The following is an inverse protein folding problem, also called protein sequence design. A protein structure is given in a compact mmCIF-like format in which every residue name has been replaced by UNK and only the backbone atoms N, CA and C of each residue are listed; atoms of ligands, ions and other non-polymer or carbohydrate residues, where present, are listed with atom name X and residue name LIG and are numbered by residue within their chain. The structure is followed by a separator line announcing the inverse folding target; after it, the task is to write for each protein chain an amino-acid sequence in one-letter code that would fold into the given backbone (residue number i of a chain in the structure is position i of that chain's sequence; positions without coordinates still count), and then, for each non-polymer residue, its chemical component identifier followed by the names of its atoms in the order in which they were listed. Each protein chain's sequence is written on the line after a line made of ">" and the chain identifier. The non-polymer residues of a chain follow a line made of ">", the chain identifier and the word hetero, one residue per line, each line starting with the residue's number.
data_IF_032689311494
#
_entry.id   IF_032689311494
#
_cell.length_a   1.000
_cell.length_b   1.000
_cell.length_c   1.000
_cell.angle_alpha   90.00
_cell.angle_beta   90.00
_cell.angle_gamma   90.00
#
_symmetry.space_group_name_H-M   'P 1'
#
loop_
_entity.id
_entity.type
_entity.pdbx_description
1 polymer ?
#
# COMPACT_ATOMS: atom_id res chain seq x y z
N UNK A 1 -42.09 -6.07 1.93
CA UNK A 1 -42.88 -7.29 2.71
C UNK A 1 -42.15 -7.17 4.04
N UNK A 2 -40.87 -6.89 4.84
CA UNK A 2 -40.38 -6.72 6.05
C UNK A 2 -41.22 -5.36 7.30
N UNK A 3 -41.64 -4.39 6.11
CA UNK A 3 -42.17 -3.05 6.81
C UNK A 3 -43.18 -3.03 7.07
N UNK A 4 -44.41 -4.06 6.31
CA UNK A 4 -45.87 -4.19 7.03
C UNK A 4 -45.77 -5.21 8.09
N UNK A 5 -44.90 -5.99 8.49
CA UNK A 5 -44.63 -7.08 9.47
C UNK A 5 -44.15 -6.26 10.78
N UNK A 6 -43.35 -5.61 10.75
CA UNK A 6 -42.38 -4.80 12.09
C UNK A 6 -43.60 -3.37 12.29
N UNK A 7 -45.05 -2.83 11.62
CA UNK A 7 -45.34 -1.84 11.54
C UNK A 7 -46.52 -2.84 12.33
N UNK A 8 -47.31 -4.39 12.21
CA UNK A 8 -48.07 -4.42 12.68
C UNK A 8 -48.03 -5.14 14.37
N UNK A 9 -46.47 -5.37 14.61
CA UNK A 9 -46.14 -5.72 15.21
C UNK A 9 -46.15 -4.64 16.68
N UNK A 10 -45.30 -3.38 16.18
CA UNK A 10 -45.23 -2.44 17.17
C UNK A 10 -46.77 -1.99 17.67
N UNK A 11 -47.70 -2.07 16.87
CA UNK A 11 -49.04 -1.45 17.01
C UNK A 11 -49.71 -2.55 18.23
N UNK A 12 -49.19 -3.69 18.68
CA UNK A 12 -49.84 -4.40 19.69
C UNK A 12 -49.27 -4.04 21.15
N UNK A 13 -48.49 -3.53 20.81
CA UNK A 13 -47.47 -3.85 22.12
C UNK A 13 -47.55 -2.41 23.46
N UNK A 14 -48.91 -2.11 22.93
CA UNK A 14 -49.07 -0.51 23.79
C UNK A 14 -50.02 -0.48 25.09
N UNK A 15 -50.34 -1.44 25.78
CA UNK A 15 -51.55 -1.36 26.89
C UNK A 15 -50.43 -1.52 28.37
N UNK A 16 -50.73 0.02 28.65
CA UNK A 16 -50.15 0.53 29.76
C UNK A 16 -49.67 -0.57 31.04
N UNK A 17 -48.21 -0.10 31.50
CA UNK A 17 -48.03 -0.01 33.12
C UNK A 17 -46.79 0.51 33.56
N UNK A 18 -46.81 1.67 34.40
CA UNK A 18 -46.62 2.87 34.95
C UNK A 18 -45.00 2.62 35.35
N UNK A 19 -44.32 3.56 35.00
CA UNK A 19 -42.89 3.54 35.36
C UNK A 19 -41.94 2.82 36.22
N UNK A 20 -41.59 1.70 35.54
CA UNK A 20 -40.22 1.48 35.44
C UNK A 20 -39.55 1.75 34.40
N UNK A 21 -38.40 2.57 34.11
CA UNK A 21 -37.46 2.62 33.03
C UNK A 21 -36.47 1.73 32.65
N UNK A 22 -36.94 0.83 32.22
CA UNK A 22 -36.25 -0.29 31.94
C UNK A 22 -36.15 -0.71 30.85
N UNK A 23 -35.19 -0.84 29.97
CA UNK A 23 -35.04 -1.03 28.31
C UNK A 23 -36.25 -2.22 28.59
N UNK A 24 -36.85 -2.21 27.05
CA UNK A 24 -37.77 -3.25 26.93
C UNK A 24 -36.82 -4.32 26.06
N UNK A 25 -37.15 -5.95 26.02
CA UNK A 25 -36.63 -7.16 25.70
C UNK A 25 -37.08 -6.80 24.46
N UNK A 26 -38.39 -6.45 23.74
CA UNK A 26 -38.70 -6.29 22.40
C UNK A 26 -37.44 -4.67 21.97
N UNK A 27 -37.48 -3.75 22.56
CA UNK A 27 -36.50 -2.58 22.34
C UNK A 27 -35.09 -2.73 21.55
N UNK A 28 -34.44 -4.05 22.84
CA UNK A 28 -33.53 -4.35 22.21
C UNK A 28 -33.08 -5.18 21.14
N UNK A 29 -34.71 -6.04 20.78
CA UNK A 29 -34.41 -7.13 19.67
C UNK A 29 -35.28 -6.12 18.62
N UNK A 30 -35.76 -5.25 18.18
CA UNK A 30 -35.68 -4.23 17.21
C UNK A 30 -34.75 -3.49 16.60
N UNK A 31 -33.56 -2.84 18.13
CA UNK A 31 -32.09 -2.54 17.51
C UNK A 31 -31.37 -3.53 16.85
N UNK A 32 -31.43 -4.60 17.07
CA UNK A 32 -30.20 -5.76 16.84
C UNK A 32 -30.65 -6.35 15.18
N UNK A 33 -32.20 -5.78 15.41
CA UNK A 33 -32.95 -6.50 13.84
C UNK A 33 -32.37 -5.54 12.93
N UNK A 34 -32.13 -4.26 13.06
CA UNK A 34 -31.91 -3.34 12.18
C UNK A 34 -29.93 -2.84 12.20
N UNK A 35 -29.42 -3.40 13.14
CA UNK A 35 -28.31 -3.24 13.17
C UNK A 35 -27.25 -4.50 12.24
N UNK A 36 -28.34 -5.66 12.17
CA UNK A 36 -27.91 -6.95 11.51
C UNK A 36 -27.79 -6.31 9.96
N UNK A 37 -29.01 -5.63 9.17
CA UNK A 37 -29.24 -5.47 8.31
C UNK A 37 -28.25 -4.28 7.52
N UNK A 38 -27.64 -3.62 8.68
CA UNK A 38 -26.69 -2.51 8.16
C UNK A 38 -25.10 -2.93 7.86
N UNK A 39 -25.12 -4.37 9.14
CA UNK A 39 -23.74 -4.74 9.51
C UNK A 39 -23.12 -5.76 8.11
N UNK A 40 -24.04 -6.52 7.80
CA UNK A 40 -24.25 -7.38 6.14
C UNK A 40 -23.96 -6.46 5.21
N UNK A 41 -24.45 -5.21 4.66
CA UNK A 41 -23.95 -4.60 3.88
C UNK A 41 -22.21 -4.02 4.16
N UNK A 42 -22.19 -3.46 5.31
CA UNK A 42 -20.71 -2.46 5.39
C UNK A 42 -19.47 -3.71 5.74
N UNK A 43 -19.96 -4.58 6.61
CA UNK A 43 -18.23 -5.46 6.88
C UNK A 43 -17.78 -5.85 5.43
N UNK A 44 -18.29 -6.36 4.10
CA UNK A 44 -17.33 -6.32 3.08
C UNK A 44 -16.27 -5.41 2.65
N UNK A 45 -17.24 -4.16 2.68
CA UNK A 45 -16.36 -2.75 2.08
C UNK A 45 -15.58 -2.36 3.04
N UNK A 46 -15.40 -2.45 4.39
CA UNK A 46 -14.47 -2.33 5.85
C UNK A 46 -13.13 -3.48 5.20
N UNK A 47 -13.76 -4.81 5.15
CA UNK A 47 -12.26 -5.21 4.80
C UNK A 47 -11.41 -5.45 3.46
N UNK A 48 -11.76 -5.02 2.65
CA UNK A 48 -11.38 -4.29 1.04
C UNK A 48 -10.79 -3.09 1.52
N UNK A 49 -11.12 -2.12 2.38
CA UNK A 49 -10.69 -0.71 2.77
C UNK A 49 -9.78 -0.92 3.30
N UNK A 50 -9.21 -1.56 4.90
CA UNK A 50 -8.24 -1.78 5.30
C UNK A 50 -7.02 -2.60 4.75
N UNK A 51 -7.31 -3.46 3.56
CA UNK A 51 -6.09 -4.06 2.74
C UNK A 51 -5.76 -3.55 1.58
N UNK A 52 -6.60 -2.04 1.54
CA UNK A 52 -6.10 -1.05 0.42
C UNK A 52 -4.83 -0.27 1.66
N UNK A 53 -5.53 0.32 2.62
CA UNK A 53 -4.48 0.82 3.24
C UNK A 53 -3.30 0.08 3.49
N UNK A 54 -3.21 -1.17 4.21
CA UNK A 54 -2.10 -1.95 4.29
C UNK A 54 -1.19 -1.71 3.01
N UNK A 55 -1.96 -1.89 2.13
CA UNK A 55 -0.69 -2.38 0.97
C UNK A 55 -0.64 -0.53 0.57
N UNK A 56 -1.38 0.53 0.83
CA UNK A 56 -0.94 1.77 0.86
C UNK A 56 0.40 2.02 1.78
N UNK A 57 0.45 1.60 3.04
CA UNK A 57 1.95 1.60 3.56
C UNK A 57 3.06 0.89 2.94
N UNK A 58 2.82 0.18 2.15
CA UNK A 58 3.95 -0.50 1.36
C UNK A 58 4.36 0.48 0.30
N UNK A 59 3.47 0.90 -0.61
CA UNK A 59 4.27 1.82 -1.53
C UNK A 59 4.44 2.66 -0.75
N UNK A 60 3.91 3.89 0.11
CA UNK A 60 4.64 4.97 0.41
C UNK A 60 5.73 4.38 1.06
N UNK A 61 6.44 3.33 2.09
CA UNK A 61 7.91 3.19 2.49
C UNK A 61 8.70 3.03 1.43
N UNK A 62 8.02 1.98 0.15
CA UNK A 62 8.97 2.17 -0.96
C UNK A 62 9.57 3.16 -1.98
N UNK A 63 8.63 4.14 -1.56
CA UNK A 63 8.32 5.72 -2.85
C UNK A 63 9.29 6.20 -1.51
N UNK A 64 9.25 6.48 -0.28
CA UNK A 64 10.18 6.43 0.98
C UNK A 64 11.62 6.48 0.43
N UNK A 65 11.65 5.21 0.67
CA UNK A 65 13.35 4.54 0.24
C UNK A 65 13.62 5.27 -1.19
N UNK A 66 13.29 5.28 -2.18
CA UNK A 66 13.56 5.37 -3.56
C UNK A 66 14.19 6.65 -3.23
N UNK A 67 13.16 8.17 -2.49
CA UNK A 67 13.43 8.72 -2.87
C UNK A 67 14.79 9.50 -1.80
N UNK A 68 14.87 8.72 -0.84
CA UNK A 68 15.89 8.71 0.48
C UNK A 68 17.16 8.29 -0.48
N UNK A 69 16.73 6.46 -1.20
CA UNK A 69 18.05 6.49 -2.03
C UNK A 69 18.56 7.47 -3.27
N UNK A 70 17.85 8.79 -3.62
CA UNK A 70 18.14 9.49 -4.28
C UNK A 70 18.84 10.79 -3.82
N UNK A 71 18.79 10.80 -2.39
CA UNK A 71 19.63 11.78 -1.40
C UNK A 71 20.82 11.16 -1.04
N UNK A 72 20.59 9.71 -0.56
CA UNK A 72 21.71 9.13 0.01
C UNK A 72 23.01 9.60 -1.14
N UNK A 73 22.61 9.51 -2.38
CA UNK A 73 23.71 9.25 -3.33
C UNK A 73 24.25 10.65 -3.83
N UNK A 74 23.36 11.50 -4.16
CA UNK A 74 23.92 13.00 -3.98
C UNK A 74 25.00 13.02 -3.20
N UNK A 75 24.80 12.85 -1.79
CA UNK A 75 26.19 12.70 -1.02
C UNK A 75 27.00 12.08 -0.81
N UNK A 76 26.95 10.21 -1.19
CA UNK A 76 27.79 9.27 -0.96
C UNK A 76 28.42 8.84 -2.34
N UNK A 77 27.82 8.99 -3.47
CA UNK A 77 28.03 8.45 -4.78
C UNK A 77 27.60 6.95 -5.32
N UNK A 78 26.88 6.28 -3.87
CA UNK A 78 26.98 5.13 -4.22
C UNK A 78 25.03 4.73 -3.16
N UNK A 79 24.22 3.58 -3.92
CA UNK A 79 23.40 3.68 -2.83
C UNK A 79 22.94 2.94 -1.64
N UNK A 80 22.31 2.90 -0.71
CA UNK A 80 22.41 2.41 0.94
C UNK A 80 22.21 0.81 0.60
N UNK A 81 22.92 -0.46 1.23
CA UNK A 81 22.33 -1.39 1.27
C UNK A 81 21.23 -1.94 2.13
N UNK A 82 20.75 -0.86 2.92
CA UNK A 82 19.44 -1.22 3.49
C UNK A 82 18.73 0.03 4.31
N UNK A 83 17.59 -0.28 4.57
CA UNK A 83 16.45 0.71 4.66
C UNK A 83 17.33 1.36 6.10
N UNK A 84 17.98 0.91 7.44
CA UNK A 84 18.92 1.18 8.49
C UNK A 84 19.86 2.40 7.81
N UNK A 85 20.55 1.90 6.92
CA UNK A 85 21.72 2.86 5.94
C UNK A 85 21.48 4.37 5.95
N UNK A 86 20.02 4.28 5.80
CA UNK A 86 19.18 5.78 4.93
C UNK A 86 18.59 6.79 5.91
N UNK A 87 19.06 5.92 7.53
CA UNK A 87 18.33 6.56 8.80
C UNK A 87 17.01 7.46 8.60
N UNK A 88 16.14 7.11 7.92
CA UNK A 88 14.87 7.48 7.65
C UNK A 88 13.91 6.74 8.71
N UNK A 89 13.88 6.09 9.64
CA UNK A 89 12.95 5.62 10.58
C UNK A 89 12.13 4.70 9.99
N UNK A 90 12.43 4.17 8.86
CA UNK A 90 11.37 3.03 8.57
C UNK A 90 11.74 1.89 9.17
N UNK A 91 10.58 1.25 9.88
CA UNK A 91 10.67 0.10 10.06
C UNK A 91 11.19 -0.68 8.88
N UNK A 92 12.05 -1.96 9.11
CA UNK A 92 12.38 -2.82 8.31
C UNK A 92 11.44 -4.00 8.40
N UNK A 93 10.37 -4.03 9.22
CA UNK A 93 9.13 -4.72 9.32
C UNK A 93 8.30 -4.15 10.10
N UNK A 94 6.97 -4.20 9.50
CA UNK A 94 5.53 -4.03 10.01
C UNK A 94 5.03 -4.93 10.29
N UNK A 95 3.34 -4.97 10.81
CA UNK A 95 2.71 -6.17 11.05
C UNK A 95 1.91 -6.65 9.85
N UNK A 96 2.03 -6.40 8.16
CA UNK A 96 1.84 -6.45 7.49
C UNK A 96 2.68 -6.69 5.94
N UNK A 97 4.46 -5.96 6.20
CA UNK A 97 4.97 -6.06 5.70
C UNK A 97 6.21 -6.42 6.36
N UNK A 98 7.36 -7.20 5.35
CA UNK A 98 8.60 -7.37 5.35
C UNK A 98 9.75 -6.37 4.62
N UNK A 99 10.41 -5.76 5.06
CA UNK A 99 11.11 -4.49 4.01
C UNK A 99 12.36 -5.49 3.62
N UNK A 100 13.52 -5.38 2.97
CA UNK A 100 14.42 -5.35 2.51
C UNK A 100 15.28 -5.15 1.47
N UNK A 101 16.47 -4.90 1.43
CA UNK A 101 16.78 -4.38 -0.02
C UNK A 101 18.16 -5.56 -0.36
N UNK A 102 17.38 -6.60 -1.17
CA UNK A 102 18.54 -7.52 -2.25
C UNK A 102 19.42 -7.01 -2.94
N UNK A 103 19.39 -6.13 -3.07
CA UNK A 103 20.68 -5.29 -4.42
C UNK A 103 20.83 -4.26 -3.75
N UNK A 104 21.90 -3.73 -3.90
CA UNK A 104 22.24 -2.09 -3.79
C UNK A 104 24.05 -2.07 -4.10
N UNK A 105 24.71 -0.98 -5.24
CA UNK A 105 25.47 -0.87 -5.62
C UNK A 105 25.73 0.28 -6.03
N UNK A 106 26.52 0.91 -6.77
CA UNK A 106 27.32 1.46 -7.48
C UNK A 106 26.06 2.24 -8.33
N UNK A 107 25.44 1.70 -8.70
CA UNK A 107 24.20 2.36 -10.48
C UNK A 107 23.36 1.62 -10.03
N UNK A 108 22.45 0.71 -9.26
CA UNK A 108 21.68 0.25 -9.16
C UNK A 108 21.34 -0.30 -7.64
N UNK A 109 20.09 -0.23 -6.88
CA UNK A 109 19.54 -1.14 -5.81
C UNK A 109 17.95 -0.80 -5.65
N UNK A 110 17.46 -2.31 -5.45
CA UNK A 110 16.32 -2.15 -5.61
C UNK A 110 16.15 -2.99 -4.29
N UNK A 111 14.53 -2.98 -4.07
CA UNK A 111 13.94 -3.02 -2.29
C UNK A 111 12.60 -3.93 -2.90
N UNK A 112 12.73 -4.56 -1.82
CA UNK A 112 11.02 -5.39 -1.94
C UNK A 112 10.33 -5.45 -0.69
N UNK A 113 8.95 -5.50 -0.44
CA UNK A 113 8.16 -5.58 0.07
C UNK A 113 7.35 -6.52 0.32
N UNK A 114 7.78 -7.59 1.37
CA UNK A 114 7.19 -9.33 0.99
C UNK A 114 5.93 -9.11 2.27
N UNK A 115 4.50 -9.12 1.74
CA UNK A 115 3.61 -9.01 2.30
C UNK A 115 3.57 -10.47 3.16
N UNK A 116 2.85 -10.22 4.58
CA UNK A 116 3.61 -11.30 5.57
C UNK A 116 1.79 -11.98 5.63
N UNK A 117 0.47 -11.71 5.12
CA UNK A 117 -0.80 -12.35 4.65
C UNK A 117 -1.19 -12.52 3.28
N UNK A 118 -1.50 -13.87 2.72
CA UNK A 118 -1.87 -13.71 1.39
C UNK A 118 -2.85 -13.41 0.89
N UNK A 119 -3.50 -12.95 1.12
CA UNK A 119 -4.58 -11.42 1.16
C UNK A 119 -3.64 -10.23 0.64
N UNK A 120 -2.59 -10.06 0.95
CA UNK A 120 -1.94 -8.90 0.32
C UNK A 120 -0.95 -9.01 -0.56
N UNK A 121 -0.64 -7.84 -1.63
CA UNK A 121 -0.06 -8.14 -2.29
C UNK A 121 1.16 -7.96 -2.16
N UNK A 122 2.59 -8.21 -2.81
CA UNK A 122 3.76 -7.88 -2.87
C UNK A 122 4.19 -6.81 -3.63
N UNK A 123 5.51 -5.83 -3.39
CA UNK A 123 5.64 -4.60 -4.03
C UNK A 123 7.48 -4.75 -4.03
N UNK A 124 7.64 -4.24 -5.22
CA UNK A 124 9.24 -4.03 -4.96
C UNK A 124 9.41 -2.48 -6.12
N UNK A 125 11.11 -2.28 -5.54
CA UNK A 125 10.95 -1.37 -5.81
C UNK A 125 12.62 -1.13 -6.26
N UNK A 126 12.88 -0.15 -7.62
CA UNK A 126 14.62 0.05 -7.53
C UNK A 126 14.78 1.44 -8.08
N UNK A 127 16.21 1.84 -8.03
CA UNK A 127 16.34 3.07 -8.80
C UNK A 127 18.17 3.24 -9.19
N UNK A 128 18.01 3.16 -10.76
CA UNK A 128 19.51 3.58 -11.38
C UNK A 128 19.64 4.70 -11.58
N UNK A 129 20.68 4.52 -11.43
CA UNK A 129 21.71 5.93 -12.05
C UNK A 129 22.43 5.05 -13.58
N UNK A 130 22.02 6.24 -14.34
CA UNK A 130 22.55 6.03 -15.82
C UNK A 130 22.74 7.51 -16.59
N UNK A 131 23.58 7.38 -17.46
CA UNK A 131 23.96 9.19 -18.27
C UNK A 131 23.06 8.66 -19.44
N UNK A 132 22.52 9.70 -19.90
CA UNK A 132 21.52 10.16 -20.55
C UNK A 132 22.37 11.02 -22.00
N UNK A 133 22.08 10.73 -23.24
CA UNK A 133 22.83 11.90 -24.33
C UNK A 133 21.59 12.63 -24.36
N UNK A 134 21.89 14.13 -23.68
CA UNK A 134 21.14 15.24 -24.51
C UNK A 134 21.57 16.23 -25.03
N UNK A 135 20.64 16.68 -25.90
CA UNK A 135 21.42 17.66 -26.86
C UNK A 135 21.18 19.73 -26.33
N UNK A 136 22.48 19.83 -25.51
CA UNK A 136 22.53 20.94 -25.58
C UNK A 136 21.62 21.75 -25.94
N UNK A 137 20.37 22.71 -25.86
CA UNK A 137 19.35 23.71 -26.48
C UNK A 137 20.33 25.00 -26.75
N UNK A 138 21.50 25.27 -26.47
CA UNK A 138 22.05 26.53 -26.47
C UNK A 138 23.14 25.84 -27.46
N UNK A 139 23.87 25.11 -27.76
CA UNK A 139 24.58 25.21 -28.29
C UNK A 139 24.95 23.85 -29.40
N UNK A 140 23.54 23.17 -29.20
CA UNK A 140 23.45 21.63 -30.30
C UNK A 140 24.21 20.71 -30.06
N UNK A 141 25.09 20.69 -29.06
CA UNK A 141 26.14 19.66 -29.41
C UNK A 141 25.93 18.69 -27.75
N UNK A 142 26.09 16.89 -28.20
CA UNK A 142 25.83 16.56 -26.89
C UNK A 142 26.41 16.82 -25.96
N UNK A 143 25.36 16.35 -24.97
CA UNK A 143 25.95 16.28 -23.50
C UNK A 143 25.66 15.21 -22.40
N UNK A 144 26.26 14.63 -21.82
CA UNK A 144 26.13 13.52 -20.67
C UNK A 144 25.59 14.05 -19.28
N UNK A 145 24.37 14.27 -19.84
CA UNK A 145 23.61 14.46 -18.52
C UNK A 145 23.14 13.41 -17.03
N UNK A 146 23.48 13.41 -16.06
CA UNK A 146 23.38 12.19 -15.15
C UNK A 146 22.02 12.14 -14.34
N UNK A 147 21.49 10.95 -14.72
CA UNK A 147 19.71 11.32 -14.17
C UNK A 147 20.19 10.08 -13.45
N UNK A 148 18.94 9.61 -12.29
CA UNK A 148 18.28 8.59 -11.52
C UNK A 148 16.79 8.46 -11.74
N UNK A 149 16.64 7.36 -12.29
CA UNK A 149 15.28 6.99 -12.77
C UNK A 149 15.09 5.75 -11.42
N UNK A 150 13.53 5.56 -10.84
CA UNK A 150 13.27 4.92 -9.75
C UNK A 150 11.90 4.51 -10.41
N UNK A 151 11.35 3.17 -9.91
CA UNK A 151 10.42 2.72 -9.83
C UNK A 151 9.72 1.85 -8.96
N UNK A 152 8.07 1.85 -9.07
CA UNK A 152 7.46 1.40 -7.42
C UNK A 152 6.85 0.26 -8.60
N UNK A 153 6.85 -1.15 -8.27
CA UNK A 153 6.28 -2.38 -8.92
C UNK A 153 5.27 -2.90 -7.95
N UNK A 154 3.87 -3.54 -8.32
CA UNK A 154 3.40 -4.04 -8.03
C UNK A 154 3.01 -5.31 -8.03
N UNK A 155 3.14 -6.64 -7.52
CA UNK A 155 2.46 -7.84 -7.63
C UNK A 155 1.44 -8.34 -8.54
N UNK A 156 1.32 -8.96 -9.53
CA UNK A 156 -0.32 -9.52 -9.87
C UNK A 156 -0.61 -10.13 -9.48
N UNK A 157 -0.43 -10.80 -8.49
CA UNK A 157 -1.14 -11.50 -7.32
C UNK A 157 -0.50 -11.42 -6.18
N UNK A 158 -1.84 -11.53 -5.34
CA UNK A 158 -1.75 -11.73 -3.65
C UNK A 158 -0.93 -13.29 -3.44
N UNK A 159 0.04 -12.99 -2.12
CA UNK A 159 0.76 -14.04 -1.74
C UNK A 159 2.20 -13.55 -0.43
N UNK A 160 2.49 -14.50 0.11
CA UNK A 160 3.53 -14.41 0.93
C UNK A 160 5.24 -14.55 0.22
N UNK A 161 4.92 -14.76 -1.19
CA UNK A 161 6.80 -15.14 -2.07
C UNK A 161 7.04 -14.19 -1.81
N UNK A 162 8.56 -13.75 -1.90
CA UNK A 162 9.03 -12.80 -1.61
C UNK A 162 9.16 -12.36 -2.91
N UNK A 163 8.85 -10.75 -3.56
CA UNK A 163 8.71 -10.61 -4.51
C UNK A 163 9.79 -10.36 -5.98
N UNK A 164 9.71 -10.95 -7.19
CA UNK A 164 10.69 -10.52 -7.92
C UNK A 164 11.10 -9.37 -8.16
N UNK A 165 12.30 -9.29 -8.20
CA UNK A 165 13.47 -8.02 -8.29
C UNK A 165 13.56 -7.10 -9.15
N UNK A 166 13.10 -5.56 -9.85
CA UNK A 166 12.79 -5.21 -10.72
C UNK A 166 13.98 -5.02 -11.87
N UNK A 167 13.91 -4.94 -13.02
CA UNK A 167 15.26 -5.80 -13.81
C UNK A 167 16.00 -4.42 -13.89
N UNK A 168 17.21 -4.30 -13.90
CA UNK A 168 18.29 -3.56 -14.19
C UNK A 168 18.05 -3.07 -16.09
N UNK A 169 18.29 -1.47 -16.18
CA UNK A 169 17.90 -1.15 -17.41
C UNK A 169 17.91 0.54 -17.17
N UNK A 170 18.03 1.51 -18.06
CA UNK A 170 17.67 3.00 -18.10
C UNK A 170 16.77 3.16 -19.12
N UNK A 171 15.44 2.98 -18.38
CA UNK A 171 14.88 3.10 -17.32
C UNK A 171 15.15 1.75 -16.59
N UNK A 172 14.33 1.45 -15.02
CA UNK A 172 14.25 0.64 -14.68
C UNK A 172 12.99 -0.15 -14.88
N UNK A 173 12.59 -1.23 -14.91
CA UNK A 173 11.53 -2.06 -15.80
C UNK A 173 10.85 -2.93 -14.69
N UNK A 174 9.67 -2.96 -14.37
CA UNK A 174 9.01 -3.92 -13.82
C UNK A 174 9.10 -5.52 -14.50
N UNK A 175 9.45 -6.66 -13.20
CA UNK A 175 9.07 -8.11 -14.41
C UNK A 175 7.74 -8.49 -14.57
N UNK A 176 7.75 -9.20 -15.71
CA UNK A 176 6.27 -9.61 -16.46
C UNK A 176 4.91 -9.88 -15.60
N UNK A 177 5.66 -10.50 -14.30
CA UNK A 177 4.49 -10.58 -13.32
C UNK A 177 4.01 -9.27 -12.67
N UNK A 178 4.18 -8.16 -13.06
CA UNK A 178 4.04 -6.85 -12.02
C UNK A 178 3.84 -5.57 -13.18
N UNK A 179 2.74 -5.20 -12.27
CA UNK A 179 2.24 -4.07 -12.60
C UNK A 179 3.36 -2.50 -12.73
N UNK A 180 2.94 -0.99 -12.82
CA UNK A 180 3.92 0.01 -11.88
C UNK A 180 2.79 0.35 -11.66
N UNK A 181 3.38 0.90 -10.34
CA UNK A 181 2.25 1.69 -9.30
C UNK A 181 3.02 3.12 -9.38
N UNK A 182 4.16 3.20 -9.44
CA UNK A 182 4.94 4.31 -9.55
C UNK A 182 5.91 4.73 -10.23
N UNK A 183 6.56 5.95 -10.51
CA UNK A 183 7.89 5.93 -11.06
C UNK A 183 8.45 7.26 -10.80
N UNK A 184 10.08 7.61 -10.87
CA UNK A 184 10.32 9.20 -10.50
C UNK A 184 11.56 9.39 -11.55
N UNK A 185 11.89 10.74 -11.53
CA UNK A 185 13.09 10.40 -13.12
C UNK A 185 13.94 12.22 -12.40
#
# INVERSE_FOLDING_TARGET
>A
MVENLVRRYFLLSSCERKNQKGFTLTELIVVLFVMSILTAISVPSILNQTRKAKQAEAITALSAFVNAQAAYRSEYRSYASSFQALALGLPTSTDDYNYSVPEANTTFTAAIATAKDTSLKGYSAASTWYAVEQTNPDTGLPQLERTISSIVCEADFAGTTPPALPEQGPPPTCPASFSVVGSGS
#
